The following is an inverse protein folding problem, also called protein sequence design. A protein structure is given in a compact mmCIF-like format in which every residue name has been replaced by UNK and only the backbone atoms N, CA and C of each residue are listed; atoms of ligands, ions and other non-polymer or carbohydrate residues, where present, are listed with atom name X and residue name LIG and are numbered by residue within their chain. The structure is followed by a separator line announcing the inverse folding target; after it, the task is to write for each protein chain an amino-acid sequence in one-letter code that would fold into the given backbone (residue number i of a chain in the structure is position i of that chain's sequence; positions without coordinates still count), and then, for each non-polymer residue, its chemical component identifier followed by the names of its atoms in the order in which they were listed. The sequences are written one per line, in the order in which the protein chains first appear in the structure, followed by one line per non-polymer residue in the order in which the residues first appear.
data_IF_835028681292
#
_entry.id   IF_835028681292
#
_cell.length_a   1.000
_cell.length_b   1.000
_cell.length_c   1.000
_cell.angle_alpha   90.00
_cell.angle_beta   90.00
_cell.angle_gamma   90.00
#
_symmetry.space_group_name_H-M   'P 1'
#
loop_
_entity.id
_entity.type
_entity.pdbx_description
1 polymer ?
#
# COMPACT_ATOMS: atom_id res chain seq x y z
N UNK A 1 -22.90 29.61 -23.16
CA UNK A 1 -22.83 27.98 -23.93
C UNK A 1 -22.72 27.45 -22.74
N UNK A 2 -23.68 26.24 -22.26
CA UNK A 2 -23.15 25.30 -21.18
C UNK A 2 -21.99 24.79 -21.01
N UNK A 3 -21.18 24.99 -20.41
CA UNK A 3 -19.92 24.13 -19.71
C UNK A 3 -20.45 22.61 -19.60
N UNK A 4 -19.83 22.02 -20.33
CA UNK A 4 -19.26 20.52 -19.79
C UNK A 4 -18.37 19.90 -19.97
N UNK A 5 -17.66 18.67 -19.09
CA UNK A 5 -16.92 17.66 -18.78
C UNK A 5 -17.10 16.24 -19.43
N UNK A 6 -16.20 15.78 -19.69
CA UNK A 6 -16.38 14.19 -20.24
C UNK A 6 -16.24 13.40 -18.76
N UNK A 7 -17.45 12.68 -18.69
CA UNK A 7 -17.28 12.19 -17.89
C UNK A 7 -17.09 10.22 -18.12
N UNK A 8 -16.77 9.38 -17.47
CA UNK A 8 -16.58 7.98 -17.49
C UNK A 8 -16.50 7.58 -16.16
N UNK A 9 -17.00 5.88 -16.19
CA UNK A 9 -16.75 4.96 -14.70
C UNK A 9 -16.66 4.22 -14.80
N UNK A 10 -15.73 3.57 -13.84
CA UNK A 10 -14.95 2.19 -13.71
C UNK A 10 -16.10 0.70 -12.32
N UNK A 11 -15.93 0.12 -11.91
CA UNK A 11 -16.63 -0.70 -11.25
C UNK A 11 -18.12 -0.89 -10.87
N UNK A 12 -18.70 -0.72 -12.08
CA UNK A 12 -20.38 0.20 -11.82
C UNK A 12 -20.61 -0.86 -13.36
N UNK A 13 -22.29 -1.20 -12.95
CA UNK A 13 -22.66 -1.92 -14.23
C UNK A 13 -23.09 -0.79 -15.07
N UNK A 14 -23.48 -1.10 -16.66
CA UNK A 14 -23.91 -0.03 -17.04
C UNK A 14 -25.45 0.99 -16.68
N UNK A 15 -26.01 0.68 -16.16
CA UNK A 15 -27.06 1.14 -15.00
C UNK A 15 -26.41 2.03 -14.52
N UNK A 16 -25.25 2.32 -13.64
CA UNK A 16 -24.69 2.90 -12.71
C UNK A 16 -25.67 2.88 -11.67
N UNK A 17 -25.88 1.57 -11.12
CA UNK A 17 -27.00 1.04 -9.73
C UNK A 17 -26.54 -0.19 -8.91
N UNK A 18 -25.51 -0.72 -9.72
CA UNK A 18 -24.61 -1.80 -8.37
C UNK A 18 -23.11 -1.66 -8.73
N UNK A 19 -22.30 -1.95 -7.77
CA UNK A 19 -20.45 -1.82 -7.72
C UNK A 19 -20.63 -3.44 -8.31
N UNK A 20 -20.32 -3.41 -9.42
CA UNK A 20 -19.56 -4.70 -10.23
C UNK A 20 -18.27 -5.32 -9.91
N UNK A 21 -17.28 -4.52 -10.22
CA UNK A 21 -15.96 -4.83 -9.52
C UNK A 21 -15.37 -4.68 -11.03
N UNK A 22 -15.86 -4.57 -12.22
CA UNK A 22 -15.41 -4.44 -13.71
C UNK A 22 -14.39 -2.98 -13.48
N UNK A 23 -13.14 -3.37 -14.00
CA UNK A 23 -12.49 -2.72 -15.12
C UNK A 23 -12.57 -2.28 -16.02
N UNK A 24 -13.42 -2.43 -16.69
CA UNK A 24 -14.56 -2.10 -18.42
C UNK A 24 -14.78 -0.29 -17.82
N UNK A 25 -14.19 0.08 -18.52
CA UNK A 25 -14.29 1.78 -18.36
C UNK A 25 -15.60 2.06 -19.27
N UNK A 26 -17.11 2.41 -18.48
CA UNK A 26 -18.03 2.96 -18.77
C UNK A 26 -18.16 4.55 -19.21
N UNK A 27 -17.74 5.02 -20.76
CA UNK A 27 -18.05 6.10 -21.28
C UNK A 27 -19.41 7.05 -21.30
N UNK A 28 -19.76 7.94 -20.13
CA UNK A 28 -20.95 8.01 -19.73
C UNK A 28 -21.20 9.80 -20.89
N UNK A 29 -19.93 9.76 -21.31
CA UNK A 29 -20.04 11.51 -22.84
C UNK A 29 -20.11 12.62 -21.66
N UNK A 30 -20.36 13.77 -22.53
CA UNK A 30 -20.67 15.28 -21.90
C UNK A 30 -21.55 14.85 -20.81
N UNK A 31 -21.21 15.57 -19.79
CA UNK A 31 -22.32 16.20 -18.51
C UNK A 31 -22.14 17.28 -18.18
N UNK A 32 -23.41 18.15 -17.96
CA UNK A 32 -23.24 19.55 -17.48
C UNK A 32 -23.24 19.45 -16.06
N UNK A 33 -23.39 20.67 -15.52
CA UNK A 33 -23.16 20.93 -13.79
C UNK A 33 -24.39 19.91 -12.76
N UNK A 34 -25.16 19.88 -13.46
CA UNK A 34 -26.39 19.21 -12.72
C UNK A 34 -26.25 17.55 -12.67
N UNK A 35 -26.18 17.24 -14.61
CA UNK A 35 -26.09 16.13 -14.12
C UNK A 35 -24.61 15.24 -14.11
N UNK A 36 -23.59 15.80 -13.74
CA UNK A 36 -22.53 15.43 -13.13
C UNK A 36 -22.58 15.41 -11.26
N UNK A 37 -23.72 16.83 -11.09
CA UNK A 37 -23.85 16.52 -9.05
C UNK A 37 -24.95 14.95 -8.80
N UNK A 38 -26.02 14.66 -9.79
CA UNK A 38 -26.58 13.61 -9.77
C UNK A 38 -25.64 12.90 -9.64
N UNK A 39 -25.31 12.48 -11.01
CA UNK A 39 -23.77 11.09 -11.23
C UNK A 39 -23.18 11.05 -9.77
N UNK A 40 -22.13 11.93 -9.43
CA UNK A 40 -22.07 11.70 -8.17
C UNK A 40 -22.60 11.61 -6.89
N UNK A 41 -23.68 12.03 -6.74
CA UNK A 41 -24.66 11.72 -5.67
C UNK A 41 -25.29 10.42 -5.70
N UNK A 42 -25.29 9.95 -7.26
CA UNK A 42 -26.01 8.61 -7.33
C UNK A 42 -24.72 7.54 -6.51
N UNK A 43 -22.99 7.65 -7.31
CA UNK A 43 -22.07 6.91 -7.06
C UNK A 43 -22.26 6.48 -5.19
N UNK A 44 -21.65 7.74 -5.20
CA UNK A 44 -21.50 7.76 -3.46
C UNK A 44 -22.83 6.96 -2.64
N UNK A 45 -23.75 6.45 -3.01
CA UNK A 45 -24.88 5.81 -2.42
C UNK A 45 -24.74 4.71 -2.60
N UNK A 46 -24.29 4.21 -4.01
CA UNK A 46 -24.02 2.82 -4.22
C UNK A 46 -23.53 1.94 -3.19
N UNK A 47 -24.29 0.88 -2.78
CA UNK A 47 -23.40 -0.21 -1.45
C UNK A 47 -22.54 -0.66 -2.31
N UNK A 48 -21.05 -0.81 -1.47
CA UNK A 48 -20.15 -1.99 -1.61
C UNK A 48 -21.19 -3.37 -1.84
N UNK A 49 -20.53 -4.27 -2.72
CA UNK A 49 -20.45 -6.11 -2.63
C UNK A 49 -19.35 -6.33 -1.35
N UNK A 50 -20.20 -7.16 -0.38
CA UNK A 50 -19.02 -8.18 0.73
C UNK A 50 -18.32 -9.11 -0.23
N UNK A 51 -16.93 -8.42 -1.05
CA UNK A 51 -16.37 -9.32 -1.59
C UNK A 51 -15.16 -9.96 -0.39
N UNK A 52 -15.24 -11.49 -1.15
CA UNK A 52 -13.96 -12.04 -0.73
C UNK A 52 -12.98 -11.68 -1.15
N UNK A 53 -11.61 -11.68 -0.35
CA UNK A 53 -10.25 -11.60 -0.29
C UNK A 53 -9.24 -11.92 -1.24
N UNK A 54 -10.07 -12.85 -2.09
CA UNK A 54 -9.00 -13.55 -3.70
C UNK A 54 -9.84 -12.96 -5.17
N UNK A 55 -11.06 -12.56 -4.89
CA UNK A 55 -11.11 -11.27 -6.14
C UNK A 55 -10.78 -10.23 -6.27
N UNK A 56 -9.94 -9.92 -7.35
CA UNK A 56 -9.18 -8.44 -7.87
C UNK A 56 -10.79 -7.64 -7.94
N UNK A 57 -11.18 -6.01 -7.59
CA UNK A 57 -12.41 -5.94 -7.23
C UNK A 57 -12.30 -4.39 -7.78
N UNK A 58 -12.54 -3.88 -8.45
CA UNK A 58 -12.34 -1.91 -9.13
C UNK A 58 -13.38 -1.72 -8.54
N UNK A 59 -12.82 -1.01 -7.26
CA UNK A 59 -14.31 0.12 -6.84
C UNK A 59 -14.87 0.90 -7.72
N UNK A 60 -15.92 1.43 -7.48
CA UNK A 60 -16.66 2.19 -8.09
C UNK A 60 -15.86 3.98 -8.30
N UNK A 61 -15.58 4.46 -9.69
CA UNK A 61 -14.89 5.15 -9.56
C UNK A 61 -15.49 5.89 -10.93
N UNK A 62 -15.55 7.32 -10.51
CA UNK A 62 -16.05 8.52 -11.62
C UNK A 62 -14.58 9.38 -12.20
N UNK A 63 -13.99 9.10 -13.49
CA UNK A 63 -13.01 9.86 -13.87
C UNK A 63 -14.08 11.25 -14.93
N UNK A 64 -13.44 12.26 -14.53
CA UNK A 64 -14.04 13.68 -14.66
C UNK A 64 -12.75 14.33 -15.92
N UNK A 65 -12.89 14.43 -17.31
CA UNK A 65 -11.72 14.91 -17.94
C UNK A 65 -12.03 16.34 -17.60
N UNK A 66 -11.19 17.23 -17.64
CA UNK A 66 -10.87 18.43 -16.90
C UNK A 66 -10.59 18.98 -18.01
N UNK A 67 -10.62 20.55 -18.19
CA UNK A 67 -9.95 21.76 -19.39
C UNK A 67 -8.30 20.97 -19.23
N UNK A 68 -7.17 21.21 -20.44
CA UNK A 68 -6.25 21.20 -20.36
C UNK A 68 -5.63 19.74 -20.21
N UNK A 69 -6.67 18.51 -20.73
CA UNK A 69 -6.49 17.17 -20.64
C UNK A 69 -6.05 16.66 -19.50
N UNK A 70 -5.89 17.27 -18.24
CA UNK A 70 -6.47 16.47 -16.88
C UNK A 70 -7.81 15.73 -16.44
N UNK A 71 -7.17 14.81 -15.61
CA UNK A 71 -8.64 13.74 -15.37
C UNK A 71 -8.70 13.79 -13.91
N UNK A 72 -9.76 14.01 -13.44
CA UNK A 72 -10.65 14.05 -11.54
C UNK A 72 -10.52 12.87 -11.31
N UNK A 73 -10.07 12.03 -11.12
CA UNK A 73 -10.36 11.08 -10.19
C UNK A 73 -11.32 10.65 -8.87
N UNK A 74 -13.01 10.49 -8.79
CA UNK A 74 -13.43 10.16 -7.84
C UNK A 74 -13.74 8.74 -7.42
N UNK A 75 -13.44 8.40 -6.20
CA UNK A 75 -13.83 6.57 -5.39
C UNK A 75 -14.85 7.24 -4.58
N UNK A 76 -15.87 6.86 -5.55
CA UNK A 76 -17.40 6.43 -4.56
C UNK A 76 -17.92 4.92 -4.17
N UNK A 77 -19.14 5.01 -3.11
CA UNK A 77 -19.75 3.98 -2.33
C UNK A 77 -20.36 4.29 -0.75
N UNK A 78 -20.74 3.47 -0.28
CA UNK A 78 -21.03 3.20 1.17
C UNK A 78 -21.22 5.12 1.81
N UNK A 79 -22.00 5.82 0.94
CA UNK A 79 -22.00 6.87 1.57
C UNK A 79 -21.05 8.19 1.25
N UNK A 80 -19.86 7.42 0.93
CA UNK A 80 -18.88 8.45 0.68
C UNK A 80 -18.50 8.16 -1.01
N UNK A 81 -17.54 9.75 -1.04
CA UNK A 81 -16.72 10.07 -2.15
C UNK A 81 -15.50 10.61 -1.68
N UNK A 82 -14.80 10.54 -2.51
CA UNK A 82 -13.50 10.77 -2.30
C UNK A 82 -12.36 10.96 -3.87
N UNK A 83 -11.64 12.15 -3.50
CA UNK A 83 -11.13 12.52 -4.40
C UNK A 83 -9.34 11.26 -4.35
N UNK A 84 -9.17 10.78 -5.25
CA UNK A 84 -8.85 9.45 -5.51
C UNK A 84 -7.23 10.16 -5.33
N UNK A 85 -6.84 11.32 -6.11
CA UNK A 85 -5.75 11.88 -6.15
C UNK A 85 -5.20 12.91 -5.26
N UNK A 86 -5.85 13.04 -3.85
CA UNK A 86 -5.79 13.84 -3.02
C UNK A 86 -6.28 12.79 -1.87
N UNK A 87 -6.66 11.65 -1.97
CA UNK A 87 -6.88 11.01 -0.74
C UNK A 87 -8.33 11.63 0.23
N UNK A 88 -8.59 12.78 -0.08
CA UNK A 88 -9.41 13.91 0.52
C UNK A 88 -10.86 13.36 0.91
N UNK A 89 -11.93 13.16 1.38
CA UNK A 89 -13.05 13.09 1.33
C UNK A 89 -13.68 14.61 0.73
N UNK A 90 -14.04 14.57 -0.01
CA UNK A 90 -15.15 15.65 -1.40
C UNK A 90 -16.40 14.75 -0.93
N UNK A 91 -17.44 15.96 -1.37
CA UNK A 91 -18.90 15.50 -1.58
C UNK A 91 -19.07 16.41 -3.04
N UNK A 92 -20.23 15.67 -3.13
CA UNK A 92 -20.31 16.15 -5.08
C UNK A 92 -20.90 17.78 -5.09
N UNK A 93 -21.12 18.25 -4.04
CA UNK A 93 -20.88 19.77 -4.86
C UNK A 93 -20.05 20.64 -5.00
N UNK A 94 -18.78 19.97 -3.93
CA UNK A 94 -17.25 20.81 -3.83
C UNK A 94 -16.31 19.79 -5.34
N UNK A 95 -16.78 18.60 -5.52
CA UNK A 95 -16.09 17.71 -6.68
C UNK A 95 -16.64 18.62 -8.03
N UNK A 96 -18.45 18.95 -8.17
CA UNK A 96 -18.71 19.66 -9.17
C UNK A 96 -17.96 21.27 -9.50
N UNK A 97 -18.14 22.12 -8.41
CA UNK A 97 -16.93 23.30 -8.37
C UNK A 97 -15.47 23.34 -8.76
N UNK A 98 -14.77 21.90 -8.59
CA UNK A 98 -13.61 21.66 -9.24
C UNK A 98 -13.52 21.07 -10.23
N UNK A 99 -14.75 20.58 -11.14
CA UNK A 99 -14.71 20.04 -12.35
C UNK A 99 -14.74 21.30 -12.89
N UNK A 100 -15.76 22.57 -12.87
CA UNK A 100 -16.09 23.12 -13.26
C UNK A 100 -14.95 24.37 -13.10
N UNK A 101 -14.02 24.34 -12.75
CA UNK A 101 -12.99 25.27 -12.25
C UNK A 101 -13.49 27.01 -11.63
N UNK A 102 -14.72 26.78 -10.78
CA UNK A 102 -14.87 27.75 -9.77
C UNK A 102 -14.24 27.49 -8.61
N UNK A 103 -13.47 26.30 -8.27
CA UNK A 103 -12.46 26.52 -7.26
C UNK A 103 -10.95 26.14 -7.54
N UNK A 104 -10.01 26.99 -8.05
CA UNK A 104 -8.92 27.12 -7.79
C UNK A 104 -8.09 26.40 -6.70
N UNK A 105 -8.20 24.90 -6.80
CA UNK A 105 -7.45 24.44 -5.52
C UNK A 105 -6.38 24.31 -6.12
N UNK A 106 -5.35 25.39 -4.72
CA UNK A 106 -3.82 25.43 -5.28
C UNK A 106 -3.35 24.79 -5.36
N UNK A 107 -3.21 23.59 -5.98
CA UNK A 107 -2.30 22.37 -6.15
C UNK A 107 -1.10 22.50 -6.70
N UNK A 108 -0.37 24.20 -6.58
CA UNK A 108 1.02 24.92 -7.07
C UNK A 108 1.83 24.47 -5.53
N UNK A 109 1.47 25.41 -4.89
CA UNK A 109 2.41 25.37 -3.58
C UNK A 109 2.65 23.72 -3.20
N UNK A 110 2.24 22.64 -3.03
CA UNK A 110 2.80 21.70 -2.49
C UNK A 110 3.34 20.94 -3.46
N UNK A 111 3.29 21.17 -4.63
CA UNK A 111 3.67 20.75 -6.08
C UNK A 111 4.95 21.55 -6.23
N UNK A 112 5.20 22.79 -6.10
CA UNK A 112 6.70 23.64 -5.98
C UNK A 112 8.00 23.07 -4.91
N UNK A 113 6.91 23.22 -3.74
CA UNK A 113 8.22 22.22 -3.32
C UNK A 113 8.97 21.19 -3.72
N UNK A 114 8.02 20.23 -4.03
CA UNK A 114 8.71 18.78 -4.76
C UNK A 114 9.18 19.33 -5.89
N UNK A 115 9.37 20.04 -6.35
CA UNK A 115 9.78 20.41 -7.94
C UNK A 115 11.40 21.09 -7.73
N UNK A 116 11.23 21.82 -7.05
CA UNK A 116 12.59 22.78 -6.62
C UNK A 116 13.58 22.02 -5.64
N UNK A 117 13.12 21.13 -5.55
CA UNK A 117 14.24 19.97 -5.24
C UNK A 117 14.82 19.22 -5.87
N UNK A 118 13.91 18.63 -7.13
CA UNK A 118 14.58 17.69 -7.76
C UNK A 118 14.76 18.68 -9.29
N UNK A 119 15.88 18.85 -9.46
CA UNK A 119 16.25 19.72 -10.79
C UNK A 119 17.58 18.21 -11.42
N UNK A 120 16.56 17.16 -11.86
CA UNK A 120 17.36 16.68 -13.12
C UNK A 120 16.46 15.44 -13.40
N UNK A 121 15.47 15.71 -14.70
CA UNK A 121 14.67 15.31 -15.43
C UNK A 121 15.49 14.11 -15.95
N UNK A 122 15.78 12.92 -15.72
CA UNK A 122 16.54 11.64 -15.54
C UNK A 122 16.35 11.11 -17.09
N UNK A 123 17.16 10.76 -17.89
CA UNK A 123 17.84 11.01 -19.37
C UNK A 123 17.22 9.11 -19.01
N UNK A 124 15.95 8.83 -20.30
CA UNK A 124 15.72 7.84 -20.50
C UNK A 124 16.68 6.63 -20.83
N UNK A 125 16.58 5.19 -20.72
CA UNK A 125 17.06 4.50 -21.95
C UNK A 125 16.76 4.16 -23.29
N UNK A 126 16.76 5.10 -24.25
CA UNK A 126 15.41 5.68 -24.94
C UNK A 126 15.76 3.87 -26.23
N UNK A 127 16.70 3.04 -25.72
CA UNK A 127 17.23 1.85 -26.74
C UNK A 127 15.93 0.72 -25.99
N UNK A 128 15.52 0.92 -24.66
CA UNK A 128 15.14 -0.50 -24.26
C UNK A 128 14.01 -0.56 -24.99
N UNK A 129 13.33 -2.19 -25.56
CA UNK A 129 12.00 -2.22 -25.72
C UNK A 129 11.06 -2.29 -24.98
N UNK A 130 9.91 -2.25 -24.86
CA UNK A 130 8.81 -2.84 -23.70
C UNK A 130 8.50 -3.65 -23.50
N UNK A 131 8.20 -3.60 -22.15
CA UNK A 131 8.11 -5.11 -21.70
C UNK A 131 6.61 -6.03 -22.66
N UNK A 132 7.24 -7.58 -23.40
CA UNK A 132 6.39 -8.49 -23.30
C UNK A 132 5.56 -9.51 -22.80
N UNK A 133 4.97 -8.47 -22.17
CA UNK A 133 4.02 -9.10 -20.91
C UNK A 133 3.64 -10.84 -21.06
N UNK A 134 3.15 -10.96 -22.39
CA UNK A 134 3.04 -12.86 -22.40
C UNK A 134 4.00 -13.49 -22.49
N UNK A 135 5.34 -13.17 -22.74
CA UNK A 135 6.64 -13.74 -22.51
C UNK A 135 7.19 -13.57 -21.09
N UNK A 136 6.49 -12.56 -20.22
CA UNK A 136 7.31 -12.53 -19.07
C UNK A 136 7.06 -13.20 -17.98
N UNK A 137 7.51 -14.14 -17.40
CA UNK A 137 6.89 -15.02 -16.37
C UNK A 137 8.05 -15.02 -15.08
N UNK A 138 7.15 -15.25 -13.72
CA UNK A 138 8.04 -15.17 -12.22
C UNK A 138 9.43 -16.00 -12.93
N UNK A 139 9.43 -17.17 -13.23
CA UNK A 139 10.26 -18.29 -13.66
C UNK A 139 11.47 -17.69 -14.70
N UNK A 140 11.31 -16.59 -15.12
CA UNK A 140 12.18 -16.36 -16.29
C UNK A 140 12.90 -15.15 -16.26
N UNK A 141 12.55 -14.48 -15.25
CA UNK A 141 13.35 -13.23 -14.76
C UNK A 141 14.86 -13.52 -14.36
N UNK A 142 15.37 -12.67 -14.49
CA UNK A 142 16.80 -12.85 -14.11
C UNK A 142 17.29 -12.16 -12.88
N UNK A 143 17.38 -12.89 -11.99
CA UNK A 143 17.27 -12.55 -10.66
C UNK A 143 18.62 -13.54 -10.07
N UNK A 144 19.79 -13.28 -11.50
CA UNK A 144 20.91 -13.97 -10.95
C UNK A 144 21.95 -12.71 -10.43
N UNK A 145 23.34 -12.87 -10.30
CA UNK A 145 24.33 -11.87 -10.02
C UNK A 145 24.49 -11.09 -11.28
N UNK A 146 24.37 -11.31 -12.54
CA UNK A 146 24.06 -10.86 -13.90
C UNK A 146 23.37 -9.62 -13.58
N UNK A 147 22.16 -9.84 -12.98
CA UNK A 147 21.22 -8.52 -13.03
C UNK A 147 21.51 -7.53 -11.52
N UNK A 148 21.80 -6.16 -12.04
CA UNK A 148 21.88 -5.13 -11.29
C UNK A 148 20.29 -5.35 -10.08
N UNK A 149 21.10 -5.40 -8.91
CA UNK A 149 19.99 -5.88 -7.59
C UNK A 149 20.82 -5.51 -6.47
N UNK A 150 20.28 -5.54 -5.13
CA UNK A 150 20.42 -5.18 -3.95
C UNK A 150 19.73 -6.27 -2.91
N UNK A 151 19.89 -6.65 -1.76
CA UNK A 151 19.78 -7.80 -1.12
C UNK A 151 19.34 -7.14 0.60
N UNK A 152 18.56 -7.33 0.79
CA UNK A 152 18.71 -6.21 2.80
C UNK A 152 17.84 -7.66 3.50
N UNK A 153 17.97 -7.81 4.67
CA UNK A 153 17.27 -8.89 5.61
C UNK A 153 16.16 -8.04 6.21
N UNK A 154 15.43 -7.91 6.10
CA UNK A 154 13.86 -7.41 6.84
C UNK A 154 12.77 -8.41 7.67
N UNK A 155 12.15 -8.01 8.21
CA UNK A 155 10.44 -8.62 8.57
C UNK A 155 10.10 -9.00 7.67
N UNK A 156 9.42 -10.38 8.04
CA UNK A 156 8.03 -10.85 7.21
C UNK A 156 6.78 -10.10 7.28
N UNK A 157 6.80 -9.35 7.99
CA UNK A 157 5.21 -8.48 8.29
C UNK A 157 5.78 -8.03 9.88
N UNK A 158 4.35 -6.87 9.48
CA UNK A 158 4.29 -6.05 10.75
C UNK A 158 4.20 -6.78 11.73
N UNK A 159 3.30 -7.30 11.92
CA UNK A 159 2.60 -8.61 12.70
C UNK A 159 3.67 -9.45 13.20
N UNK A 160 4.37 -9.89 12.83
CA UNK A 160 5.59 -10.86 13.53
C UNK A 160 6.72 -10.22 14.23
N UNK A 161 7.09 -8.61 13.60
CA UNK A 161 7.91 -7.61 14.32
C UNK A 161 7.18 -7.58 15.49
N UNK A 162 5.64 -6.86 15.50
CA UNK A 162 5.07 -6.96 17.27
C UNK A 162 4.85 -7.94 17.96
N UNK A 163 4.50 -9.23 17.18
CA UNK A 163 4.84 -10.85 18.02
C UNK A 163 6.23 -10.61 18.57
N UNK A 164 7.28 -10.60 17.95
CA UNK A 164 8.57 -10.87 18.43
C UNK A 164 9.30 -9.98 19.56
N UNK A 165 8.62 -8.99 19.68
CA UNK A 165 9.35 -7.53 20.83
C UNK A 165 8.02 -8.14 21.81
N UNK A 166 6.73 -7.96 21.43
CA UNK A 166 5.70 -7.70 22.37
C UNK A 166 5.51 -8.66 23.11
N UNK A 167 5.02 -10.25 22.57
CA UNK A 167 4.71 -11.35 23.24
C UNK A 167 5.70 -12.00 24.43
N UNK A 168 7.09 -11.38 23.94
CA UNK A 168 8.42 -11.97 24.88
C UNK A 168 8.00 -11.19 26.15
N UNK A 169 8.35 -9.40 26.19
CA UNK A 169 8.35 -8.72 27.08
C UNK A 169 6.86 -8.44 27.67
N UNK A 170 5.90 -8.52 27.41
CA UNK A 170 4.71 -8.37 28.19
C UNK A 170 4.24 -9.90 28.41
N UNK A 171 4.65 -11.43 28.64
CA UNK A 171 4.84 -12.16 29.03
C UNK A 171 5.76 -12.36 30.40
N UNK A 172 7.11 -12.16 29.91
CA UNK A 172 8.01 -11.36 30.87
C UNK A 172 7.44 -10.33 32.40
N UNK A 173 7.34 -9.51 31.53
CA UNK A 173 6.49 -8.21 32.64
C UNK A 173 5.59 -8.94 33.72
N UNK A 174 4.91 -9.90 32.89
CA UNK A 174 3.91 -10.85 33.87
C UNK A 174 3.98 -11.81 35.21
N UNK A 175 4.97 -12.39 34.37
CA UNK A 175 5.99 -13.43 35.34
C UNK A 175 6.64 -13.11 36.57
N UNK A 176 7.25 -11.42 36.40
CA UNK A 176 8.01 -10.76 37.18
C UNK A 176 6.99 -10.11 38.23
N UNK A 177 5.88 -9.73 37.91
CA UNK A 177 4.54 -9.17 38.70
C UNK A 177 4.19 -10.16 39.49
N UNK A 178 4.59 -11.87 39.01
CA UNK A 178 3.41 -12.48 39.31
C UNK A 178 4.87 -13.21 40.79
N UNK A 179 5.42 -13.21 40.34
CA UNK A 179 7.20 -13.95 41.14
C UNK A 179 7.17 -12.78 42.78
N UNK A 180 7.02 -11.24 42.04
CA UNK A 180 6.84 -10.23 43.37
C UNK A 180 5.53 -10.13 43.81
N UNK A 181 4.20 -10.61 43.08
CA UNK A 181 3.46 -10.56 44.43
C UNK A 181 3.20 -11.83 45.63
N UNK A 182 3.85 -13.59 45.00
CA UNK A 182 4.51 -14.18 45.67
C UNK A 182 5.50 -14.03 46.39
N UNK A 183 6.58 -13.49 46.21
CA UNK A 183 7.29 -12.78 47.32
C UNK A 183 7.01 -12.08 48.59
N UNK A 184 5.71 -11.16 48.21
CA UNK A 184 5.52 -10.12 49.34
C UNK A 184 4.49 -10.92 50.01
N UNK A 185 3.97 -11.98 49.18
CA UNK A 185 2.09 -12.46 50.21
C UNK A 185 2.38 -13.76 50.63
N UNK A 186 3.19 -14.50 50.29
CA UNK A 186 3.17 -16.14 50.23
C UNK A 186 3.87 -15.90 51.72
N UNK A 187 3.34 -17.27 52.63
CA UNK A 187 3.97 -17.19 53.38
C UNK A 187 4.76 -18.67 53.75
N UNK A 188 5.71 -19.49 53.94
CA UNK A 188 6.27 -21.14 54.20
C UNK A 188 6.66 -21.07 52.69
N UNK A 189 6.28 -22.43 52.17
CA UNK A 189 6.33 -23.21 51.10
C UNK A 189 6.39 -22.58 49.70
N UNK A 190 5.23 -21.67 49.82
CA UNK A 190 4.61 -20.91 48.76
C UNK A 190 5.23 -19.91 48.12
N UNK A 191 6.37 -19.67 48.86
CA UNK A 191 7.28 -18.75 48.27
C UNK A 191 8.42 -19.01 47.75
N UNK A 192 8.78 -20.66 47.88
CA UNK A 192 9.98 -21.00 47.38
C UNK A 192 9.16 -21.03 45.51
N UNK A 193 7.65 -20.69 45.19
CA UNK A 193 7.11 -20.33 43.65
C UNK A 193 7.97 -19.69 43.23
N UNK A 194 8.34 -18.35 43.84
CA UNK A 194 8.72 -16.83 43.03
C UNK A 194 9.92 -17.34 42.49
N UNK A 195 10.99 -17.75 42.88
CA UNK A 195 12.25 -17.97 41.74
C UNK A 195 11.67 -18.66 40.32
N UNK A 196 10.61 -19.42 40.63
CA UNK A 196 10.09 -20.50 38.96
C UNK A 196 9.81 -19.11 37.99
N UNK A 197 8.62 -18.16 38.98
CA UNK A 197 7.78 -16.99 38.05
C UNK A 197 8.83 -16.18 37.09
N UNK A 198 9.97 -15.72 38.11
CA UNK A 198 11.28 -14.64 37.57
C UNK A 198 12.29 -15.58 36.48
N UNK A 199 12.00 -16.94 36.89
CA UNK A 199 13.19 -18.04 35.83
C UNK A 199 12.21 -18.11 34.62
N UNK A 200 11.23 -18.51 34.25
CA UNK A 200 9.78 -18.17 33.37
C UNK A 200 9.86 -17.15 32.48
N UNK A 201 10.06 -16.32 33.21
CA UNK A 201 10.04 -14.52 32.49
C UNK A 201 10.85 -14.22 31.97
N UNK A 202 12.47 -14.97 32.64
CA UNK A 202 13.85 -14.74 31.61
C UNK A 202 13.78 -15.37 30.66
N UNK A 203 13.18 -16.69 30.50
CA UNK A 203 12.99 -17.75 29.61
C UNK A 203 12.51 -17.18 28.35
N UNK A 204 11.59 -16.57 28.80
CA UNK A 204 10.16 -16.30 28.07
C UNK A 204 10.85 -14.82 27.10
N UNK A 205 11.63 -14.65 28.08
CA UNK A 205 12.18 -12.73 27.55
C UNK A 205 13.36 -13.15 26.70
N UNK A 206 14.16 -13.78 26.69
CA UNK A 206 15.10 -14.37 26.30
C UNK A 206 14.32 -15.28 24.73
N UNK A 207 13.22 -15.85 24.66
CA UNK A 207 12.26 -16.47 23.32
C UNK A 207 12.53 -15.18 22.28
N UNK A 208 12.55 -13.88 22.50
CA UNK A 208 12.70 -12.70 21.99
C UNK A 208 14.45 -12.95 20.77
N UNK A 209 14.77 -13.43 21.04
CA UNK A 209 15.98 -13.80 20.03
C UNK A 209 16.02 -14.85 18.68
N UNK A 210 15.42 -15.78 19.28
CA UNK A 210 15.03 -16.64 17.81
C UNK A 210 13.99 -16.23 17.18
N UNK A 211 12.97 -15.91 18.16
CA UNK A 211 11.94 -15.13 17.04
C UNK A 211 12.31 -13.88 16.42
N UNK A 212 13.61 -12.80 16.96
CA UNK A 212 13.41 -11.94 16.06
C UNK A 212 14.37 -12.78 14.59
N UNK A 213 15.40 -13.58 14.96
CA UNK A 213 16.30 -14.40 13.69
C UNK A 213 15.04 -14.98 13.02
N UNK A 214 14.26 -15.78 13.28
CA UNK A 214 13.35 -16.42 12.40
C UNK A 214 12.69 -15.71 11.55
N UNK A 215 11.84 -14.35 12.57
CA UNK A 215 11.20 -13.10 12.19
C UNK A 215 11.83 -12.40 10.79
N UNK A 216 13.12 -12.56 10.46
CA UNK A 216 13.70 -12.02 9.38
C UNK A 216 14.40 -12.62 8.23
N UNK A 217 14.02 -11.95 7.03
CA UNK A 217 14.02 -12.92 5.98
C UNK A 217 14.63 -12.11 5.33
N UNK A 218 15.56 -12.53 3.93
CA UNK A 218 16.08 -12.04 2.99
C UNK A 218 15.07 -11.27 1.85
N UNK A 219 15.28 -9.83 1.57
CA UNK A 219 14.77 -9.45 0.28
C UNK A 219 15.75 -8.64 -0.42
N UNK A 220 14.84 -9.04 -1.93
CA UNK A 220 15.84 -8.41 -2.93
C UNK A 220 14.97 -7.34 -3.90
N UNK A 221 15.45 -6.22 -4.47
CA UNK A 221 15.12 -6.29 -5.50
C UNK A 221 15.96 -5.65 -6.34
N UNK A 222 15.60 -6.05 -7.75
CA UNK A 222 16.35 -6.10 -9.23
C UNK A 222 15.79 -5.62 -10.28
N UNK A 223 16.46 -5.47 -11.19
CA UNK A 223 15.79 -5.17 -12.50
C UNK A 223 16.63 -5.91 -13.71
N UNK A 224 16.26 -6.85 -14.35
CA UNK A 224 16.41 -7.52 -15.49
C UNK A 224 16.67 -6.54 -16.49
N UNK A 225 17.12 -6.40 -17.09
CA UNK A 225 17.14 -5.14 -18.54
C UNK A 225 16.84 -6.15 -19.59
N UNK A 226 16.97 -7.09 -20.01
CA UNK A 226 16.71 -7.75 -20.83
C UNK A 226 15.67 -7.93 -21.24
N UNK A 227 14.61 -8.09 -20.18
CA UNK A 227 12.95 -8.34 -20.43
C UNK A 227 12.13 -6.75 -19.62
N UNK A 228 12.95 -5.73 -19.63
CA UNK A 228 12.87 -4.71 -19.13
C UNK A 228 12.09 -4.78 -17.70
N UNK A 229 12.06 -5.61 -16.81
CA UNK A 229 11.65 -5.82 -15.34
C UNK A 229 11.89 -5.50 -14.24
N UNK A 230 11.37 -4.58 -13.45
CA UNK A 230 11.42 -4.09 -12.13
C UNK A 230 10.95 -5.67 -11.41
N UNK A 231 11.83 -6.26 -10.19
CA UNK A 231 11.15 -7.52 -9.96
C UNK A 231 11.97 -7.77 -8.31
N UNK A 232 10.67 -8.19 -7.33
CA UNK A 232 11.12 -8.40 -5.65
C UNK A 232 10.92 -9.34 -5.55
N UNK A 233 11.90 -10.42 -5.12
CA UNK A 233 12.19 -10.66 -4.55
C UNK A 233 12.03 -11.29 -2.54
N UNK A 234 11.44 -12.61 -2.35
CA UNK A 234 11.80 -12.47 -1.20
C UNK A 234 11.92 -14.19 -0.90
N UNK A 235 12.92 -14.41 0.43
CA UNK A 235 13.15 -15.47 1.11
C UNK A 235 12.01 -16.92 1.08
N UNK A 236 12.16 -17.83 1.04
CA UNK A 236 11.02 -19.14 0.89
C UNK A 236 9.70 -18.49 -0.43
N UNK A 237 10.11 -17.28 -0.81
CA UNK A 237 8.64 -17.14 -1.73
C UNK A 237 9.01 -16.99 -3.46
N UNK A 238 10.62 -16.98 -3.53
CA UNK A 238 11.09 -16.62 -4.70
C UNK A 238 10.54 -14.89 -5.41
N UNK A 239 10.52 -14.97 -6.35
CA UNK A 239 10.00 -13.71 -7.09
C UNK A 239 8.62 -13.75 -7.01
N UNK A 240 8.13 -12.66 -5.53
CA UNK A 240 6.65 -12.26 -5.83
C UNK A 240 5.85 -11.70 -6.67
N UNK A 241 6.57 -10.54 -7.23
CA UNK A 241 5.77 -9.73 -8.42
C UNK A 241 7.07 -8.82 -8.96
N UNK A 242 6.03 -8.95 -10.10
CA UNK A 242 7.69 -7.58 -10.88
C UNK A 242 6.43 -6.84 -11.78
N UNK A 243 7.29 -5.54 -12.01
CA UNK A 243 6.50 -4.41 -12.38
C UNK A 243 7.88 -4.22 -13.94
N UNK A 244 6.23 -4.10 -15.30
CA UNK A 244 6.98 -4.14 -16.41
C UNK A 244 7.22 -2.73 -16.69
N UNK A 245 8.50 -2.73 -17.60
CA UNK A 245 8.90 -1.43 -18.45
C UNK A 245 9.46 -0.74 -16.92
N UNK A 246 10.13 -0.93 -16.95
CA UNK A 246 11.46 -0.70 -16.12
C UNK A 246 11.60 0.31 -16.03
N UNK A 247 12.45 1.13 -17.49
CA UNK A 247 13.13 1.92 -18.34
C UNK A 247 12.28 2.82 -18.12
N UNK A 248 10.61 3.13 -17.67
CA UNK A 248 9.94 4.27 -17.47
C UNK A 248 9.98 4.32 -16.02
N UNK A 249 10.70 3.88 -14.97
CA UNK A 249 10.32 4.26 -13.22
C UNK A 249 11.70 5.94 -13.52
N UNK A 250 11.36 6.88 -12.88
CA UNK A 250 12.05 7.48 -12.42
C UNK A 250 12.98 7.92 -11.37
N UNK A 251 12.14 7.27 -10.08
CA UNK A 251 12.55 7.09 -8.15
C UNK A 251 11.59 6.69 -7.67
N UNK A 252 11.96 6.24 -6.67
CA UNK A 252 11.20 5.37 -5.41
C UNK A 252 10.94 6.38 -4.28
N UNK A 253 9.72 5.73 -3.68
CA UNK A 253 9.43 7.08 -2.45
C UNK A 253 8.88 5.95 -1.58
N UNK A 254 8.70 5.74 -0.17
CA UNK A 254 8.19 5.36 1.03
C UNK A 254 6.59 5.35 1.34
N UNK A 255 6.10 4.48 1.45
CA UNK A 255 4.25 5.67 2.30
C UNK A 255 3.54 4.16 2.89
N UNK A 256 3.08 4.41 4.22
CA UNK A 256 2.68 4.22 4.89
C UNK A 256 1.55 3.53 3.90
N UNK A 257 0.97 2.12 3.81
CA UNK A 257 -0.19 1.56 3.04
C UNK A 257 -0.82 0.97 4.34
N UNK A 258 -2.15 1.68 4.39
CA UNK A 258 -2.95 0.67 6.11
C UNK A 258 -4.01 -0.17 4.58
N UNK A 259 -4.09 -1.11 4.87
CA UNK A 259 -4.65 -2.48 3.97
C UNK A 259 -5.69 -2.67 5.31
N UNK A 260 -7.03 -2.38 5.60
CA UNK A 260 -8.06 -2.61 6.35
C UNK A 260 -8.45 -4.70 5.62
N UNK A 261 -8.73 -4.97 6.60
CA UNK A 261 -9.02 -6.67 6.36
C UNK A 261 -10.26 -6.64 7.30
N UNK A 262 -11.49 -6.99 7.13
CA UNK A 262 -12.54 -7.73 7.65
C UNK A 262 -12.08 -8.77 8.63
N UNK A 263 -11.89 -8.33 10.34
CA UNK A 263 -11.93 -9.37 10.97
C UNK A 263 -13.36 -10.32 11.51
N UNK A 264 -13.29 -11.61 10.54
CA UNK A 264 -14.44 -12.82 10.84
C UNK A 264 -14.57 -13.00 11.80
N UNK A 265 -13.47 -13.02 12.74
CA UNK A 265 -13.86 -13.32 14.64
C UNK A 265 -14.59 -12.62 15.02
N UNK A 266 -14.95 -11.15 14.60
CA UNK A 266 -15.65 -10.45 15.15
C UNK A 266 -17.31 -10.71 14.77
N UNK A 267 -17.54 -11.66 13.84
CA UNK A 267 -18.68 -11.90 13.77
C UNK A 267 -19.21 -13.30 14.73
N UNK A 268 -18.03 -14.15 15.36
CA UNK A 268 -18.53 -15.02 16.30
C UNK A 268 -18.14 -14.17 18.14
N UNK A 269 -17.41 -13.24 18.08
CA UNK A 269 -17.07 -12.40 19.38
C UNK A 269 -17.33 -11.08 19.18
N UNK A 270 -17.97 -10.75 19.65
CA UNK A 270 -18.39 -8.83 19.55
C UNK A 270 -17.54 -7.86 20.59
N UNK A 271 -16.39 -8.06 21.50
CA UNK A 271 -15.34 -8.24 21.77
C UNK A 271 -14.34 -7.70 20.66
N UNK A 272 -14.29 -8.02 19.48
CA UNK A 272 -12.91 -8.14 18.71
C UNK A 272 -13.29 -6.78 17.48
N UNK A 273 -12.60 -6.27 17.10
CA UNK A 273 -12.21 -4.75 15.95
C UNK A 273 -13.17 -5.36 14.93
N UNK A 274 -14.28 -5.06 14.47
CA UNK A 274 -14.84 -5.73 13.12
C UNK A 274 -14.13 -5.44 11.95
N UNK A 275 -12.98 -4.23 11.72
CA UNK A 275 -11.68 -4.51 10.94
C UNK A 275 -10.60 -4.44 11.38
N UNK A 276 -9.56 -5.06 10.82
CA UNK A 276 -7.66 -5.38 11.07
C UNK A 276 -7.21 -4.12 10.34
N UNK A 277 -6.76 -2.87 10.97
CA UNK A 277 -5.86 -2.53 10.04
C UNK A 277 -4.13 -2.89 9.84
N UNK A 278 -3.92 -3.65 8.91
CA UNK A 278 -3.00 -3.73 8.85
C UNK A 278 -1.78 -2.33 8.28
N UNK A 279 -1.25 -1.88 9.16
CA UNK A 279 -0.40 -1.20 9.06
C UNK A 279 0.90 -1.48 8.61
N UNK A 280 1.07 -1.59 7.28
CA UNK A 280 2.10 -1.74 6.57
C UNK A 280 3.03 -0.45 5.76
N UNK A 281 4.52 -0.72 5.81
CA UNK A 281 5.02 0.44 4.58
C UNK A 281 5.27 -0.24 3.57
N UNK A 282 5.20 0.19 2.47
CA UNK A 282 5.36 -0.04 1.07
C UNK A 282 6.34 0.36 -0.09
N UNK A 283 7.39 0.26 -0.82
CA UNK A 283 8.26 1.14 -2.14
C UNK A 283 6.93 1.31 -2.81
N UNK A 284 6.94 2.89 -3.35
CA UNK A 284 6.36 3.59 -4.65
C UNK A 284 7.40 3.76 -5.45
N UNK A 285 7.33 3.64 -6.53
CA UNK A 285 7.80 4.24 -7.82
C UNK A 285 7.22 4.80 -8.48
N UNK A 286 7.83 6.51 -8.91
CA UNK A 286 7.24 7.51 -9.78
C UNK A 286 7.67 6.73 -11.15
N UNK A 287 6.94 6.85 -12.29
CA UNK A 287 6.92 6.28 -13.75
C UNK A 287 6.87 7.78 -14.59
N UNK A 288 7.70 7.91 -15.72
CA UNK A 288 7.67 9.09 -16.44
C UNK A 288 6.50 9.58 -17.27
N UNK A 289 5.37 8.31 -17.36
CA UNK A 289 4.34 8.24 -17.88
C UNK A 289 3.06 8.51 -17.11
N UNK A 290 3.22 8.80 -16.11
CA UNK A 290 2.21 9.23 -14.94
C UNK A 290 2.48 10.12 -13.94
N UNK A 291 1.49 11.12 -13.73
CA UNK A 291 2.05 12.01 -12.61
C UNK A 291 1.32 11.49 -11.18
N UNK A 292 1.28 10.12 -11.24
CA UNK A 292 0.74 9.25 -9.80
C UNK A 292 2.03 8.64 -9.39
N UNK A 293 2.34 8.32 -7.94
CA UNK A 293 3.33 7.15 -7.56
C UNK A 293 2.40 5.88 -7.41
N UNK A 294 2.94 4.75 -7.80
CA UNK A 294 2.16 3.39 -7.50
C UNK A 294 3.16 2.38 -6.99
N UNK A 295 2.19 1.71 -5.65
CA UNK A 295 3.22 0.43 -4.96
C UNK A 295 3.92 0.03 -5.72
N UNK A 296 4.71 -0.56 -5.78
CA UNK A 296 5.69 -1.77 -6.12
C UNK A 296 5.38 -3.15 -5.37
N UNK A 297 4.37 -3.74 -6.16
CA UNK A 297 3.97 -5.05 -5.61
C UNK A 297 5.00 -5.95 -5.03
N UNK A 298 4.38 -6.46 -4.28
CA UNK A 298 5.16 -7.85 -3.35
C UNK A 298 6.28 -6.93 -2.46
N UNK A 299 6.57 -5.24 -2.09
CA UNK A 299 7.39 -4.36 -1.33
C UNK A 299 6.94 -4.14 0.22
N UNK A 300 5.92 -4.85 0.32
CA UNK A 300 5.35 -4.35 1.83
C UNK A 300 6.42 -5.05 2.99
N UNK A 301 6.76 -3.69 3.35
CA UNK A 301 7.48 -3.70 4.78
C UNK A 301 7.08 -3.44 5.98
N UNK A 302 8.05 -4.47 7.09
CA UNK A 302 6.97 -4.13 8.88
C UNK A 302 6.88 -3.07 9.17
N UNK A 303 8.11 -1.97 9.11
CA UNK A 303 8.00 -0.73 9.53
C UNK A 303 8.76 0.81 8.56
N UNK A 304 8.48 1.79 9.43
CA UNK A 304 9.27 3.07 8.76
C UNK A 304 10.81 2.71 8.00
N UNK A 305 11.50 2.16 9.05
CA UNK A 305 12.94 2.20 8.81
C UNK A 305 13.48 1.44 7.77
N UNK A 306 13.14 -0.04 7.63
CA UNK A 306 13.04 -0.51 6.61
C UNK A 306 12.77 0.24 5.32
N UNK A 307 11.64 0.94 5.48
CA UNK A 307 10.82 0.77 3.99
C UNK A 307 11.68 2.31 3.32
N UNK A 308 12.42 2.97 4.36
CA UNK A 308 13.40 4.40 3.63
C UNK A 308 14.52 3.75 3.19
N UNK A 309 15.30 2.87 4.02
CA UNK A 309 16.40 2.18 3.58
C UNK A 309 16.36 1.35 2.15
N UNK A 310 15.25 0.54 2.28
CA UNK A 310 14.89 0.17 0.25
C UNK A 310 14.81 0.99 -0.28
N UNK A 311 13.92 1.86 -0.07
CA UNK A 311 13.95 3.12 -0.56
C UNK A 311 15.02 4.04 -1.07
N UNK A 312 16.05 3.99 -0.34
CA UNK A 312 17.57 4.11 -0.56
C UNK A 312 18.27 3.89 -1.29
N UNK A 313 18.17 2.41 -1.18
CA UNK A 313 19.03 1.37 -1.73
C UNK A 313 18.70 1.14 -3.32
N UNK A 314 17.14 1.35 -3.17
CA UNK A 314 16.33 1.14 -5.47
C UNK A 314 16.96 2.72 -5.59
N UNK A 315 16.90 3.84 -4.93
CA UNK A 315 17.23 5.19 -6.21
C UNK A 315 18.56 4.54 -6.14
N UNK A 316 20.02 4.47 -5.41
CA UNK A 316 20.97 4.00 -5.60
C UNK A 316 21.75 3.38 -6.56
N UNK A 317 20.73 2.38 -6.58
CA UNK A 317 20.50 1.07 -7.88
C UNK A 317 20.34 2.01 -9.05
N UNK A 318 19.14 2.63 -8.75
CA UNK A 318 18.73 3.34 -10.42
C UNK A 318 19.63 4.29 -11.02
N UNK A 319 20.19 4.94 -9.79
CA UNK A 319 21.09 6.27 -10.25
C UNK A 319 22.06 5.55 -10.55
N UNK A 320 22.89 4.25 -10.39
CA UNK A 320 23.96 3.81 -10.93
C UNK A 320 23.68 3.43 -12.30
N UNK A 321 22.13 3.10 -12.62
CA UNK A 321 22.01 2.57 -14.40
C UNK A 321 21.95 3.59 -15.10
N UNK A 322 21.64 5.43 -14.67
CA UNK A 322 21.71 6.07 -15.56
C UNK A 322 23.13 6.36 -15.67
#
# INVERSE_FOLDING_TARGET
MSQSVRVSVQGLNKELTVATGSYDQIALGKKDNLELYDLLTKVQNIRLPNVDLDQDFCYPNVMIELGGGKIMTLGGGDGKLVDNDTETPTNPKDAVKIAFGEVKVDRREKLKEARDSQGKTPALKHDIPPTDRDKVKKNNIDTGPSSPQFSLVVWKSSGWQQFAYTFPIATAVVCFLLGFVVTMEARGDDAEAAPLFYLVGILVFLLMFPLKKWGKHEFRLGVDWKKNVLWCWREKKGVIDFEPDANMIEYFGARDTSTSRINYRAFGNPGQPLRYVDKSWSLQMKRTTSEHMFVVKGSKLANKKEARKVTDLANQLWDSQK
#
